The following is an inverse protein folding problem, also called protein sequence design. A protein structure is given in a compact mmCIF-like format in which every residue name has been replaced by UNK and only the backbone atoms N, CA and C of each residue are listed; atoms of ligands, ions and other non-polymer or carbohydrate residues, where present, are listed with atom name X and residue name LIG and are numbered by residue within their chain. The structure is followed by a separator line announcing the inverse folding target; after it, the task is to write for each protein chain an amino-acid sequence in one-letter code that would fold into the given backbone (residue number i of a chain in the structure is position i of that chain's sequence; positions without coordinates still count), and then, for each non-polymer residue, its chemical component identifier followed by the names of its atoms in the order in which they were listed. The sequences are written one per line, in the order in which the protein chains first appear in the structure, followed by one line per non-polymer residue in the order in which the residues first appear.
data_IF_345443431679
#
_entry.id   IF_345443431679
#
_cell.length_a   1.000
_cell.length_b   1.000
_cell.length_c   1.000
_cell.angle_alpha   90.00
_cell.angle_beta   90.00
_cell.angle_gamma   90.00
#
_symmetry.space_group_name_H-M   'P 1'
#
loop_
_entity.id
_entity.type
_entity.pdbx_description
1 polymer ?
#
# COMPACT_ATOMS: atom_id res chain seq x y z
N UNK A 1 13.02 -14.92 1.78
CA UNK A 1 13.62 -14.34 0.74
C UNK A 1 13.54 -12.85 1.13
N UNK A 2 14.20 -12.23 0.34
CA UNK A 2 14.32 -10.61 0.66
C UNK A 2 13.70 -9.72 -0.97
N UNK A 3 13.27 -9.38 -0.48
CA UNK A 3 12.28 -8.10 -0.88
C UNK A 3 12.30 -6.24 -0.79
N UNK A 4 11.91 -5.61 -2.01
CA UNK A 4 12.20 -3.96 -1.53
C UNK A 4 10.82 -3.51 -2.79
N UNK A 5 10.54 -2.25 -1.93
CA UNK A 5 9.99 -1.57 -2.84
C UNK A 5 10.22 0.17 -2.30
N UNK A 6 9.38 0.93 -2.64
CA UNK A 6 9.59 2.53 -2.30
C UNK A 6 8.25 2.81 -1.51
N UNK A 7 8.37 3.35 -0.44
CA UNK A 7 7.34 3.96 -0.07
C UNK A 7 6.86 5.43 -0.02
N UNK A 8 6.15 5.99 -0.33
CA UNK A 8 6.04 7.53 0.08
C UNK A 8 4.56 7.41 0.99
N UNK A 9 5.00 8.61 1.96
CA UNK A 9 4.75 8.30 3.40
C UNK A 9 3.49 9.58 3.47
N UNK A 10 2.38 10.03 4.40
CA UNK A 10 1.56 10.75 4.54
C UNK A 10 1.92 12.12 4.27
N UNK A 11 3.08 12.34 4.45
CA UNK A 11 3.48 13.44 4.85
C UNK A 11 3.85 14.46 3.25
N UNK A 12 3.95 13.56 2.70
CA UNK A 12 4.38 13.91 0.78
C UNK A 12 3.06 14.27 0.26
N UNK A 13 1.69 13.97 0.73
CA UNK A 13 0.85 13.97 0.12
C UNK A 13 0.00 14.63 0.67
N UNK A 14 -0.75 15.83 0.15
CA UNK A 14 -2.15 16.71 -0.33
C UNK A 14 -3.53 15.64 0.10
N UNK A 15 -3.93 15.42 1.12
CA UNK A 15 -4.92 14.04 1.58
C UNK A 15 -6.05 14.96 1.38
N UNK A 16 -7.27 14.12 0.78
CA UNK A 16 -8.58 14.61 0.84
C UNK A 16 -8.77 14.97 1.94
N UNK A 17 -9.60 16.04 1.92
CA UNK A 17 -10.44 16.76 3.19
C UNK A 17 -11.29 15.41 4.01
N UNK A 18 -11.53 14.91 2.94
CA UNK A 18 -12.82 13.89 3.71
C UNK A 18 -12.27 12.79 4.48
N UNK A 19 -10.90 12.12 4.38
CA UNK A 19 -10.04 11.54 4.93
C UNK A 19 -9.60 11.84 6.31
N UNK A 20 -9.91 11.85 7.70
CA UNK A 20 -9.07 12.22 8.80
C UNK A 20 -7.63 11.72 9.24
N UNK A 21 -6.90 12.36 9.57
CA UNK A 21 -5.59 11.62 9.83
C UNK A 21 -6.19 10.23 10.45
N UNK A 22 -6.82 9.78 11.44
CA UNK A 22 -7.27 8.50 11.86
C UNK A 22 -8.16 7.39 10.89
N UNK A 23 -8.41 8.14 9.90
CA UNK A 23 -8.69 6.89 8.74
C UNK A 23 -7.57 7.07 7.77
N UNK A 24 -7.00 7.75 7.31
CA UNK A 24 -5.79 7.04 6.65
C UNK A 24 -4.47 6.79 7.36
N UNK A 25 -4.43 6.24 8.65
CA UNK A 25 -3.53 5.63 9.72
C UNK A 25 -4.48 4.24 10.05
N UNK A 26 -6.02 3.96 10.10
CA UNK A 26 -6.30 3.46 10.73
C UNK A 26 -7.20 2.38 9.90
N UNK A 27 -8.25 3.44 8.95
CA UNK A 27 -8.79 2.68 7.97
C UNK A 27 -8.43 0.97 7.25
N UNK A 28 -9.55 -0.13 7.55
CA UNK A 28 -8.89 -1.71 7.04
C UNK A 28 -9.37 -1.92 5.56
N UNK A 29 -9.92 -1.05 5.08
CA UNK A 29 -10.82 -0.54 3.55
C UNK A 29 -10.91 0.27 3.17
N UNK A 30 -10.80 0.82 1.63
CA UNK A 30 -11.45 1.94 1.12
C UNK A 30 -12.53 1.94 1.57
N UNK A 31 -13.83 1.79 1.80
CA UNK A 31 -15.02 1.63 1.36
C UNK A 31 -15.55 2.20 0.46
N UNK A 32 -15.33 1.42 -0.64
CA UNK A 32 -15.76 1.67 -2.01
C UNK A 32 -17.05 1.51 -1.87
N UNK A 33 -18.17 1.81 -2.60
CA UNK A 33 -19.65 1.59 -2.68
C UNK A 33 -20.09 0.56 -3.70
N UNK A 34 -19.16 0.24 -4.23
CA UNK A 34 -19.02 -1.40 -4.81
C UNK A 34 -18.93 -2.51 -4.16
N UNK A 35 -18.62 -2.38 -3.46
CA UNK A 35 -18.10 -3.65 -2.51
C UNK A 35 -18.89 -4.34 -1.20
N UNK A 36 -18.89 -5.34 -1.36
CA UNK A 36 -20.03 -6.09 -0.39
C UNK A 36 -20.46 -5.25 0.84
N UNK A 37 -19.21 -4.71 1.76
CA UNK A 37 -19.52 -4.50 3.07
C UNK A 37 -19.01 -3.19 3.14
N UNK A 38 -19.45 -2.03 2.15
CA UNK A 38 -19.61 -0.56 2.16
C UNK A 38 -20.35 -0.40 3.52
N UNK A 39 -20.13 0.79 3.85
CA UNK A 39 -20.60 1.86 4.71
C UNK A 39 -20.91 3.05 4.53
N UNK A 40 -22.24 3.36 4.33
CA UNK A 40 -22.01 5.03 3.67
C UNK A 40 -22.25 5.98 5.07
N UNK A 41 -22.14 5.74 6.35
CA UNK A 41 -21.48 6.24 7.25
C UNK A 41 -20.16 6.53 7.75
N UNK A 42 -19.54 5.87 6.90
CA UNK A 42 -17.92 5.68 6.72
C UNK A 42 -17.30 6.59 5.45
N UNK A 43 -16.14 7.56 5.64
CA UNK A 43 -16.11 8.07 4.89
C UNK A 43 -15.54 6.96 3.85
N UNK A 44 -15.01 7.24 2.26
CA UNK A 44 -14.58 6.57 1.13
C UNK A 44 -13.31 7.00 0.70
N UNK A 45 -12.37 6.18 0.61
CA UNK A 45 -11.20 6.16 -0.18
C UNK A 45 -11.50 6.55 -1.56
N UNK A 46 -12.16 6.12 -2.00
CA UNK A 46 -12.72 6.53 -3.56
C UNK A 46 -13.51 7.40 -3.67
N UNK A 47 -13.37 8.21 -5.50
CA UNK A 47 -13.74 9.17 -5.81
C UNK A 47 -12.83 10.68 -5.08
N UNK A 48 -11.66 10.49 -4.39
CA UNK A 48 -10.99 11.23 -3.83
C UNK A 48 -9.93 11.40 -4.43
N UNK A 49 -9.04 12.88 -4.02
CA UNK A 49 -7.95 12.90 -5.03
C UNK A 49 -6.55 13.08 -3.56
N UNK A 50 -5.55 12.34 -4.28
CA UNK A 50 -4.56 12.41 -3.64
C UNK A 50 -3.43 13.02 -4.44
N UNK A 51 -2.74 14.25 -3.83
CA UNK A 51 -1.97 15.45 -4.44
C UNK A 51 -0.49 15.04 -3.65
N UNK A 52 0.48 14.40 -4.91
CA UNK A 52 1.61 14.04 -4.30
C UNK A 52 2.43 15.72 -3.85
N UNK A 53 3.50 16.06 -3.06
CA UNK A 53 3.83 17.51 -2.84
C UNK A 53 5.23 17.50 -3.45
N UNK A 54 5.50 16.00 -3.39
CA UNK A 54 7.14 16.06 -3.77
C UNK A 54 7.78 15.49 -2.45
N UNK A 55 9.32 14.90 -2.81
CA UNK A 55 10.20 13.98 -1.95
C UNK A 55 10.89 12.76 -2.46
N UNK A 56 11.16 12.75 -1.66
CA UNK A 56 12.38 10.98 -2.36
C UNK A 56 11.48 10.11 -1.39
N UNK A 57 10.88 9.14 -2.24
CA UNK A 57 10.37 7.88 -1.11
C UNK A 57 11.21 7.12 -0.21
N UNK A 58 10.73 6.45 0.92
CA UNK A 58 11.75 5.74 1.54
C UNK A 58 11.55 4.09 1.18
N UNK A 59 13.00 3.59 1.03
CA UNK A 59 12.96 2.64 0.64
C UNK A 59 13.10 1.48 1.52
N UNK A 60 12.27 0.46 1.35
CA UNK A 60 12.47 -0.79 2.36
C UNK A 60 12.66 -1.94 2.08
N UNK A 61 13.22 -3.37 2.84
CA UNK A 61 13.86 -4.24 2.40
C UNK A 61 12.93 -5.28 2.99
N UNK A 62 12.59 -5.86 2.46
CA UNK A 62 11.08 -6.75 3.86
C UNK A 62 11.91 -8.43 3.52
N UNK A 63 11.16 -9.23 3.90
CA UNK A 63 11.40 -10.52 4.81
C UNK A 63 10.37 -11.23 4.00
N UNK A 64 10.07 -11.94 3.22
CA UNK A 64 9.15 -12.81 3.01
C UNK A 64 9.02 -14.06 2.74
N UNK A 65 8.21 -14.67 2.61
CA UNK A 65 8.53 -16.22 2.49
C UNK A 65 7.86 -16.59 1.26
N UNK A 66 7.17 -15.75 0.21
CA UNK A 66 6.56 -16.07 -1.06
C UNK A 66 7.06 -14.50 -1.89
N UNK A 67 6.45 -14.58 -3.08
CA UNK A 67 6.80 -13.34 -4.31
C UNK A 67 5.54 -12.45 -4.44
N UNK A 68 4.63 -12.16 -3.43
CA UNK A 68 3.71 -11.50 -3.14
C UNK A 68 3.47 -10.45 -2.13
N UNK A 69 3.30 -9.06 -2.29
CA UNK A 69 2.83 -8.08 -1.56
C UNK A 69 1.69 -8.38 -1.51
N UNK A 70 1.06 -9.05 -0.14
CA UNK A 70 0.00 -9.36 0.37
C UNK A 70 -0.84 -9.24 1.17
N UNK A 71 -2.40 -8.68 1.49
CA UNK A 71 -3.04 -8.29 2.79
C UNK A 71 -2.97 -9.52 3.85
N UNK A 72 -2.74 -9.11 5.15
CA UNK A 72 -2.63 -10.17 6.27
C UNK A 72 -3.41 -11.14 6.51
N UNK A 73 -4.93 -10.73 5.91
CA UNK A 73 -6.16 -11.81 5.80
C UNK A 73 -5.84 -12.82 4.71
N UNK A 74 -5.56 -12.67 3.16
CA UNK A 74 -4.86 -13.48 2.24
C UNK A 74 -3.53 -13.97 2.59
N UNK A 75 -2.64 -13.40 3.44
CA UNK A 75 -1.03 -13.98 3.44
C UNK A 75 -1.37 -16.02 3.45
N UNK A 76 -0.61 -16.45 2.70
CA UNK A 76 -0.71 -17.81 3.10
C UNK A 76 0.98 -18.07 3.31
N UNK A 77 1.18 -18.40 4.69
CA UNK A 77 2.83 -18.58 5.33
C UNK A 77 3.16 -17.87 6.36
N UNK A 78 4.37 -17.40 6.73
CA UNK A 78 5.05 -16.37 7.21
C UNK A 78 4.38 -15.33 7.20
N UNK A 79 4.20 -14.76 7.77
CA UNK A 79 4.16 -12.68 7.47
C UNK A 79 5.16 -12.18 6.95
N UNK A 80 5.33 -11.19 5.60
CA UNK A 80 5.80 -10.20 5.68
C UNK A 80 6.08 -9.44 6.64
N UNK A 81 7.54 -9.19 6.49
CA UNK A 81 8.09 -8.37 7.92
C UNK A 81 9.37 -7.45 7.03
N UNK A 82 9.33 -6.11 7.72
CA UNK A 82 10.56 -5.17 7.40
C UNK A 82 12.38 -6.49 7.99
N UNK A 83 12.88 -6.14 7.00
CA UNK A 83 14.07 -7.10 7.14
C UNK A 83 15.53 -6.09 8.02
N UNK A 84 14.77 -4.91 8.08
CA UNK A 84 15.71 -3.98 8.83
C UNK A 84 14.90 -2.19 9.54
N UNK A 85 15.06 -2.08 10.71
CA UNK A 85 14.56 -0.81 10.76
C UNK A 85 14.50 0.51 9.97
N UNK A 86 13.05 0.88 9.50
CA UNK A 86 12.95 2.25 9.21
C UNK A 86 12.37 3.21 9.97
N UNK A 87 12.66 4.55 9.65
CA UNK A 87 11.68 5.50 9.92
C UNK A 87 11.51 6.24 8.59
N UNK A 88 10.21 6.34 8.66
CA UNK A 88 8.92 7.03 7.99
C UNK A 88 8.49 7.91 8.63
N UNK A 89 8.35 9.08 8.44
CA UNK A 89 7.46 10.21 8.42
C UNK A 89 7.87 10.25 10.44
N UNK A 90 9.08 10.18 10.79
CA UNK A 90 9.72 10.21 12.06
C UNK A 90 9.33 9.02 13.25
N UNK A 91 8.54 8.24 12.50
CA UNK A 91 8.19 6.90 13.59
C UNK A 91 9.23 5.89 13.23
N UNK A 92 9.60 5.16 14.04
CA UNK A 92 11.12 4.15 13.53
C UNK A 92 9.82 2.81 13.96
N UNK A 93 10.07 2.24 13.36
CA UNK A 93 9.77 0.47 12.91
C UNK A 93 10.70 -0.06 12.89
N UNK A 94 10.47 -1.19 14.37
CA UNK A 94 11.71 -2.66 13.74
C UNK A 94 11.87 -2.80 12.92
N UNK A 95 13.45 -3.76 12.95
CA UNK A 95 13.28 -5.07 12.45
C UNK A 95 11.99 -6.25 12.46
N UNK A 96 11.38 -6.68 11.81
CA UNK A 96 10.42 -7.91 11.90
C UNK A 96 8.84 -7.03 12.71
N UNK A 97 9.37 -6.22 12.16
CA UNK A 97 7.41 -5.38 11.93
C UNK A 97 6.42 -5.98 10.79
N UNK A 98 5.65 -6.05 10.94
CA UNK A 98 4.59 -6.92 10.30
C UNK A 98 4.32 -5.78 9.13
N UNK A 99 4.35 -5.91 7.91
CA UNK A 99 4.16 -5.47 6.38
C UNK A 99 2.70 -5.84 5.95
N UNK A 100 1.83 -5.20 5.43
CA UNK A 100 0.36 -5.90 4.87
C UNK A 100 -0.07 -4.90 3.88
N UNK A 101 -0.34 -5.23 2.91
CA UNK A 101 -1.02 -4.68 1.70
C UNK A 101 -2.33 -4.47 1.88
N UNK A 102 -2.71 -3.56 2.85
CA UNK A 102 -4.22 -3.51 3.58
C UNK A 102 -4.72 -3.35 2.88
N UNK A 103 -5.30 -2.44 1.54
CA UNK A 103 -6.12 -2.31 0.57
C UNK A 103 -5.02 -2.09 -0.61
N UNK A 104 -5.77 -1.85 -2.11
CA UNK A 104 -5.07 -0.67 -2.84
C UNK A 104 -6.22 -0.19 -3.41
N UNK A 105 -5.61 1.11 -4.26
CA UNK A 105 -6.74 1.91 -4.84
C UNK A 105 -6.36 1.94 -6.58
N UNK A 106 -7.53 1.83 -7.32
CA UNK A 106 -7.12 1.75 -8.71
C UNK A 106 -8.21 2.90 -9.64
N UNK A 107 -7.19 3.94 -10.01
CA UNK A 107 -7.65 5.11 -10.90
C UNK A 107 -8.14 4.53 -12.00
N UNK A 108 -8.92 5.84 -12.86
CA UNK A 108 -9.62 5.45 -14.06
C UNK A 108 -8.58 5.05 -15.36
N UNK A 109 -7.36 5.02 -15.37
CA UNK A 109 -6.50 4.56 -16.37
C UNK A 109 -5.63 3.24 -16.10
N UNK A 110 -6.59 2.66 -14.53
CA UNK A 110 -6.28 0.96 -14.44
C UNK A 110 -4.82 1.06 -13.48
N UNK A 111 -4.82 2.58 -12.91
CA UNK A 111 -3.14 2.45 -12.52
C UNK A 111 -3.85 1.75 -10.59
N UNK A 112 -2.93 1.01 -10.14
CA UNK A 112 -3.62 0.15 -9.34
C UNK A 112 -2.23 1.50 -8.19
N UNK A 113 -2.38 1.40 -6.77
CA UNK A 113 -1.44 1.92 -6.01
C UNK A 113 -1.97 1.15 -4.49
N UNK A 114 -0.76 0.90 -3.72
CA UNK A 114 -1.06 -0.03 -2.75
C UNK A 114 -0.81 0.92 -1.40
N UNK A 115 -1.66 0.61 -0.41
CA UNK A 115 -1.90 1.05 0.95
C UNK A 115 -0.64 0.54 2.01
N UNK A 116 0.17 0.72 2.32
CA UNK A 116 1.45 0.02 2.86
C UNK A 116 0.64 0.25 4.48
N UNK A 117 0.83 -0.83 5.42
CA UNK A 117 0.25 -0.96 6.59
C UNK A 117 1.82 -1.50 7.14
N UNK A 118 1.87 -0.50 7.98
CA UNK A 118 3.29 -1.49 9.42
C UNK A 118 2.80 -1.94 10.64
N UNK A 119 2.69 -2.72 11.45
CA UNK A 119 2.61 -2.65 12.58
C UNK A 119 0.90 -2.42 13.29
N UNK A 120 0.06 -2.42 12.01
CA UNK A 120 -1.52 -2.36 12.38
C UNK A 120 -1.75 -0.43 11.84
N UNK A 121 -0.52 -0.03 11.34
CA UNK A 121 -0.90 1.56 10.88
C UNK A 121 -0.70 1.21 9.59
N UNK A 122 -1.67 2.33 8.52
CA UNK A 122 -1.49 3.17 7.12
C UNK A 122 -0.37 3.55 7.32
N UNK A 123 0.70 3.72 6.62
CA UNK A 123 1.91 5.14 6.62
C UNK A 123 2.04 5.79 5.58
N UNK A 124 1.42 4.97 4.24
CA UNK A 124 1.30 5.78 2.92
C UNK A 124 1.55 4.64 1.50
N UNK A 125 1.78 5.16 0.16
CA UNK A 125 1.41 4.41 -0.74
C UNK A 125 2.81 3.53 -1.18
N UNK A 126 2.79 2.70 -1.89
CA UNK A 126 3.39 1.84 -2.88
C UNK A 126 2.89 2.36 -4.25
N UNK A 127 3.95 2.62 -5.16
CA UNK A 127 3.23 2.33 -6.34
C UNK A 127 3.84 1.20 -7.47
N UNK A 128 3.19 1.11 -8.58
CA UNK A 128 4.23 0.22 -9.33
C UNK A 128 5.53 1.10 -9.91
N UNK A 129 6.50 -0.07 -10.25
CA UNK A 129 7.80 0.49 -10.51
C UNK A 129 8.18 1.44 -11.53
N UNK A 130 7.56 1.28 -12.77
CA UNK A 130 7.61 2.50 -13.93
C UNK A 130 6.39 3.77 -13.52
N UNK A 131 5.39 3.52 -12.24
CA UNK A 131 4.22 4.40 -12.25
C UNK A 131 4.70 5.31 -10.68
N UNK A 132 6.14 5.20 -10.27
CA UNK A 132 6.12 6.25 -9.19
C UNK A 132 6.23 8.01 -9.31
N UNK A 133 5.03 8.60 -8.50
CA UNK A 133 4.47 9.50 -8.54
C UNK A 133 5.30 10.69 -8.72
N UNK A 134 5.13 11.56 -9.67
CA UNK A 134 5.96 12.94 -9.93
C UNK A 134 5.52 14.11 -8.93
N UNK A 135 6.39 15.08 -8.32
CA UNK A 135 6.01 16.07 -7.37
C UNK A 135 4.33 17.15 -8.30
N UNK A 136 3.33 16.97 -7.57
CA UNK A 136 2.94 18.08 -8.34
C UNK A 136 1.38 16.86 -8.92
N UNK A 137 1.42 15.47 -9.20
CA UNK A 137 1.17 14.73 -10.00
C UNK A 137 -0.07 14.70 -8.76
N UNK A 138 -1.43 14.26 -9.49
CA UNK A 138 -2.97 13.65 -8.30
C UNK A 138 -3.19 12.06 -8.83
N UNK A 139 -3.71 11.25 -7.52
CA UNK A 139 -4.41 10.02 -8.04
C UNK A 139 -5.40 9.98 -7.36
N UNK A 140 -6.44 9.82 -8.37
CA UNK A 140 -7.88 10.20 -8.53
C UNK A 140 -8.33 8.43 -8.67
N UNK A 141 -8.83 7.88 -7.04
CA UNK A 141 -9.21 6.31 -7.24
C UNK A 141 -10.34 6.15 -7.32
N UNK A 142 -10.73 5.72 -8.46
CA UNK A 142 -12.06 5.41 -9.35
C UNK A 142 -12.71 3.79 -8.92
N UNK A 143 -12.03 2.71 -7.66
CA UNK A 143 -12.29 1.68 -7.74
C UNK A 143 -11.16 1.02 -6.23
N UNK A 144 -11.22 0.29 -5.76
CA UNK A 144 -10.64 -0.37 -4.52
C UNK A 144 -10.61 -2.08 -4.96
N UNK A 145 -9.59 -2.46 -3.96
CA UNK A 145 -9.41 -3.77 -3.74
C UNK A 145 -9.03 -4.29 -2.61
N UNK A 146 -9.69 -5.14 -2.01
CA UNK A 146 -9.22 -5.70 -0.49
C UNK A 146 -8.34 -6.34 -0.22
N UNK A 147 -8.01 -7.21 0.95
CA UNK A 147 -7.45 -8.55 1.26
C UNK A 147 -8.45 -9.61 0.74
N UNK A 148 -9.79 -9.24 1.10
CA UNK A 148 -10.34 -10.31 0.61
C UNK A 148 -11.28 -9.78 -0.20
N UNK A 149 -11.14 -10.78 -2.23
CA UNK A 149 -11.61 -10.69 -3.08
C UNK A 149 -12.88 -10.59 -2.70
N UNK A 150 -14.11 -11.09 -1.73
CA UNK A 150 -15.29 -10.47 -1.34
C UNK A 150 -15.48 -9.10 -1.20
N UNK A 151 -14.36 -8.56 -0.59
CA UNK A 151 -14.70 -7.08 -0.14
C UNK A 151 -14.14 -6.27 -1.11
N UNK A 152 -13.72 -6.44 -2.52
CA UNK A 152 -13.22 -5.74 -3.25
C UNK A 152 -14.34 -5.28 -4.23
N UNK A 153 -14.17 -4.21 -4.92
CA UNK A 153 -14.97 -3.44 -6.12
C UNK A 153 -14.86 -4.53 -7.44
N UNK A 154 -14.12 -5.56 -7.61
CA UNK A 154 -14.03 -6.27 -9.34
C UNK A 154 -14.35 -7.61 -8.84
N UNK A 155 -14.05 -8.22 -7.30
CA UNK A 155 -14.26 -9.84 -6.86
C UNK A 155 -12.52 -10.11 -7.17
N UNK A 156 -11.76 -9.08 -7.33
CA UNK A 156 -10.27 -9.68 -7.02
C UNK A 156 -9.34 -8.98 -6.01
N UNK A 157 -8.58 -9.81 -5.00
CA UNK A 157 -7.46 -9.49 -4.08
C UNK A 157 -6.51 -7.95 -4.32
N UNK A 158 -6.28 -7.49 -3.40
CA UNK A 158 -4.88 -6.78 -3.58
C UNK A 158 -3.56 -7.09 -3.51
N UNK A 159 -3.55 -8.38 -3.45
CA UNK A 159 -2.59 -8.94 -3.80
C UNK A 159 -1.41 -8.77 -5.49
N UNK A 160 -0.28 -8.38 -4.53
CA UNK A 160 0.59 -7.82 -5.96
C UNK A 160 1.59 -8.38 -5.91
N UNK A 161 2.24 -8.91 -7.08
CA UNK A 161 3.98 -9.71 -7.19
C UNK A 161 4.85 -8.27 -6.88
N UNK A 162 5.96 -8.74 -5.89
CA UNK A 162 6.73 -7.40 -5.63
C UNK A 162 7.70 -7.29 -6.53
N UNK A 163 8.13 -8.04 -7.85
CA UNK A 163 8.39 -7.55 -9.11
C UNK A 163 7.33 -6.16 -10.10
N UNK A 164 6.16 -6.08 -9.81
CA UNK A 164 5.55 -5.12 -10.11
C UNK A 164 5.87 -3.77 -9.51
N UNK A 165 6.10 -3.95 -8.28
CA UNK A 165 6.35 -2.36 -6.85
C UNK A 165 7.49 -2.04 -7.39
N UNK A 166 8.74 -2.85 -7.51
CA UNK A 166 9.95 -2.72 -8.06
C UNK A 166 10.86 -3.45 -9.15
N UNK A 167 11.64 -3.15 -10.04
CA UNK A 167 12.01 -3.98 -11.11
C UNK A 167 13.74 -4.09 -10.79
N UNK A 168 14.35 -3.65 -9.46
CA UNK A 168 15.52 -3.84 -9.53
C UNK A 168 16.32 -5.39 -9.48
N UNK A 169 17.22 -5.98 -9.87
CA UNK A 169 18.24 -7.53 -9.75
C UNK A 169 17.88 -7.70 -8.23
N UNK A 170 17.66 -8.72 -7.55
CA UNK A 170 17.51 -9.26 -6.38
C UNK A 170 16.07 -8.94 -5.55
N UNK A 171 15.58 -7.64 -6.12
CA UNK A 171 14.24 -7.62 -5.65
C UNK A 171 13.61 -8.33 -6.13
N UNK A 172 13.27 -8.58 -7.38
CA UNK A 172 11.75 -9.50 -7.97
C UNK A 172 12.32 -11.21 -7.77
N UNK A 173 13.68 -11.29 -7.45
CA UNK A 173 13.70 -13.00 -6.87
C UNK A 173 13.93 -13.12 -6.04
N UNK A 174 13.88 -12.16 -4.63
CA UNK A 174 14.01 -12.49 -3.32
C UNK A 174 14.97 -12.82 -2.85
N UNK A 175 16.39 -12.51 -3.45
CA UNK A 175 17.72 -12.53 -2.78
C UNK A 175 17.97 -10.79 -2.23
N UNK A 176 17.27 -9.80 -1.96
CA UNK A 176 17.95 -8.47 -1.78
C UNK A 176 17.91 -8.42 0.21
N UNK A 177 17.71 -9.36 0.93
CA UNK A 177 17.47 -9.74 1.98
C UNK A 177 19.14 -10.36 3.10
N UNK A 178 20.39 -10.69 2.17
CA UNK A 178 21.34 -11.05 3.04
C UNK A 178 21.84 -9.61 3.67
#
# INVERSE_FOLDING_TARGET
MGYQFTVYDWSMFKTPSDLSEANLTGDVQANDSAARHYDASKPSWVNQEFKFGGGDGTSIVINDDDSHFDDGYVEEGGAQTLAQAVTINGVTYPAGAVLENEFSLIDASGKEVYVLRIDGQNVGFVYPAEEQPKAGESFSATSSRNGDAMDSADGESSSVRYAETDTRPGVVDGTSGD
#
